data_IF_059106494938
#
_entry.id   IF_059106494938
#
_cell.length_a   1.000
_cell.length_b   1.000
_cell.length_c   1.000
_cell.angle_alpha   90.00
_cell.angle_beta   90.00
_cell.angle_gamma   90.00
#
_symmetry.space_group_name_H-M   'P 1'
#
loop_
_entity.id
_entity.type
_entity.pdbx_description
1 polymer ?
#
# COMPACT_ATOMS: atom_id res chain seq x y z
N UNK A 1 -21.51 -9.95 -13.97
CA UNK A 1 -20.30 -9.09 -13.96
C UNK A 1 -19.65 -9.77 -13.11
N UNK A 2 -18.13 -9.87 -13.39
CA UNK A 2 -16.85 -11.20 -13.03
C UNK A 2 -17.13 -10.80 -11.79
N UNK A 3 -16.43 -11.74 -10.85
CA UNK A 3 -16.37 -11.81 -9.12
C UNK A 3 -15.06 -11.58 -9.13
N UNK A 4 -14.32 -10.98 -8.73
CA UNK A 4 -12.45 -10.39 -8.45
C UNK A 4 -12.70 -10.76 -7.22
N UNK A 5 -11.69 -11.72 -7.16
CA UNK A 5 -11.21 -12.49 -5.09
C UNK A 5 -11.30 -11.14 -4.40
N UNK A 6 -11.06 -10.55 -3.08
CA UNK A 6 -10.32 -9.81 -2.65
C UNK A 6 -10.73 -8.23 -2.84
N UNK A 7 -12.07 -8.40 -3.48
CA UNK A 7 -13.04 -7.22 -4.16
C UNK A 7 -14.43 -6.64 -4.19
N UNK A 8 -14.16 -5.14 -4.63
CA UNK A 8 -15.84 -5.19 -4.14
C UNK A 8 -16.14 -4.17 -5.73
N UNK A 9 -17.32 -3.99 -5.64
CA UNK A 9 -17.45 -3.24 -7.20
C UNK A 9 -17.97 -1.98 -6.66
N UNK A 10 -17.19 -0.59 -6.56
CA UNK A 10 -17.44 0.27 -5.98
C UNK A 10 -18.06 1.38 -6.66
N UNK A 11 -18.07 1.51 -8.28
CA UNK A 11 -19.42 1.99 -9.16
C UNK A 11 -18.99 1.28 -10.34
N UNK A 12 -20.67 1.26 -10.83
CA UNK A 12 -21.02 0.48 -12.21
C UNK A 12 -22.27 1.43 -12.84
N UNK A 13 -21.87 2.11 -14.12
CA UNK A 13 -22.70 2.60 -15.01
C UNK A 13 -23.65 1.45 -15.35
N UNK A 14 -24.91 2.14 -15.95
CA UNK A 14 -26.10 1.19 -16.92
C UNK A 14 -25.56 0.78 -17.97
N UNK A 15 -26.19 -0.19 -18.76
CA UNK A 15 -25.26 -0.82 -19.71
C UNK A 15 -25.99 0.28 -20.76
N UNK A 16 -25.19 0.81 -22.00
CA UNK A 16 -25.94 1.64 -22.73
C UNK A 16 -25.27 1.05 -24.24
N UNK A 17 -25.94 1.31 -25.16
CA UNK A 17 -25.89 1.28 -26.54
C UNK A 17 -25.53 2.71 -27.65
N UNK A 18 -23.83 2.40 -27.84
CA UNK A 18 -23.80 3.27 -28.15
C UNK A 18 -22.63 2.52 -29.41
N UNK A 19 -22.51 3.44 -30.50
CA UNK A 19 -22.07 3.05 -32.01
C UNK A 19 -22.25 1.49 -32.39
N UNK A 20 -23.59 1.36 -32.26
CA UNK A 20 -24.13 -0.01 -32.59
C UNK A 20 -23.25 -1.38 -31.34
N UNK A 21 -22.86 -0.59 -30.24
CA UNK A 21 -21.90 -1.82 -29.04
C UNK A 21 -22.88 -1.46 -28.02
N UNK A 22 -23.59 -2.66 -27.12
CA UNK A 22 -24.03 -2.79 -25.83
C UNK A 22 -22.40 -2.84 -25.04
N UNK A 23 -22.04 -1.42 -23.94
CA UNK A 23 -21.24 -1.02 -22.92
C UNK A 23 -21.40 -0.79 -22.14
N UNK A 24 -21.12 -1.33 -21.00
CA UNK A 24 -20.73 -1.15 -19.62
C UNK A 24 -19.84 -1.18 -18.71
N UNK A 25 -19.25 -0.01 -17.55
CA UNK A 25 -18.36 0.24 -17.40
C UNK A 25 -18.26 0.25 -15.75
N UNK A 26 -17.24 -0.56 -15.19
CA UNK A 26 -17.15 -1.04 -13.78
C UNK A 26 -15.66 -0.63 -13.22
N UNK A 27 -15.70 0.45 -12.25
CA UNK A 27 -15.06 0.34 -11.22
C UNK A 27 -14.67 -0.56 -9.89
N UNK A 28 -13.92 -1.49 -9.62
CA UNK A 28 -13.44 -2.53 -9.11
C UNK A 28 -12.28 -2.02 -8.06
N UNK A 29 -12.72 -2.06 -6.51
CA UNK A 29 -12.12 -1.47 -5.39
C UNK A 29 -11.31 -2.78 -4.44
N UNK A 30 -10.03 -3.12 -4.20
CA UNK A 30 -9.77 -4.14 -3.49
C UNK A 30 -10.46 -3.94 -2.00
N UNK A 31 -10.79 -5.22 -1.02
CA UNK A 31 -10.95 -5.15 0.23
C UNK A 31 -9.93 -4.31 0.91
N UNK A 32 -10.57 -4.29 2.05
CA UNK A 32 -9.19 -3.26 3.27
C UNK A 32 -7.97 -4.45 3.11
N UNK A 33 -6.54 -4.16 3.09
CA UNK A 33 -5.58 -5.00 3.46
C UNK A 33 -4.96 -5.55 2.01
N UNK A 34 -6.02 -5.56 1.15
CA UNK A 34 -5.15 -5.48 -0.52
C UNK A 34 -5.14 -4.37 -1.22
N UNK A 35 -4.07 -4.34 -2.31
CA UNK A 35 -3.86 -3.40 -3.26
C UNK A 35 -3.97 -4.02 -4.64
N UNK A 36 -4.52 -2.89 -5.43
CA UNK A 36 -4.30 -3.16 -7.04
C UNK A 36 -2.70 -4.04 -7.26
N UNK A 37 -3.20 -5.55 -8.22
CA UNK A 37 -1.28 -5.76 -8.54
C UNK A 37 -1.02 -4.78 -9.29
N UNK A 38 0.63 -4.39 -9.15
CA UNK A 38 1.11 -3.60 -10.31
C UNK A 38 0.89 -4.02 -12.17
N UNK A 39 0.73 -5.76 -12.13
CA UNK A 39 -0.07 -6.17 -13.45
C UNK A 39 -1.18 -5.51 -14.10
N UNK A 40 -1.85 -5.44 -13.08
CA UNK A 40 -3.50 -5.35 -13.35
C UNK A 40 -3.64 -3.81 -14.03
N UNK A 41 -3.12 -2.77 -14.25
CA UNK A 41 -2.90 -1.49 -15.00
C UNK A 41 -4.58 -0.81 -14.54
N UNK A 42 -5.38 -0.96 -14.22
CA UNK A 42 -5.87 -0.17 -14.19
C UNK A 42 -7.11 -1.10 -13.29
N UNK A 43 -7.90 -0.32 -12.02
CA UNK A 43 -9.24 -0.69 -11.84
C UNK A 43 -10.47 -0.79 -12.04
N UNK A 44 -11.00 0.45 -13.42
CA UNK A 44 -11.88 0.50 -14.28
C UNK A 44 -11.94 -0.12 -15.15
N UNK A 45 -12.76 -1.64 -15.24
CA UNK A 45 -12.85 -2.30 -16.33
C UNK A 45 -14.02 -2.10 -17.26
N UNK A 46 -13.77 -2.09 -18.69
CA UNK A 46 -15.32 -1.89 -19.80
C UNK A 46 -15.40 -3.69 -19.78
N UNK A 47 -16.95 -3.45 -20.43
CA UNK A 47 -17.75 -4.36 -21.09
C UNK A 47 -17.79 -4.02 -22.66
N UNK A 48 -17.58 -4.48 -23.28
CA UNK A 48 -17.88 -4.54 -24.45
C UNK A 48 -18.72 -5.83 -25.78
N UNK A 49 -20.49 -5.94 -25.68
CA UNK A 49 -21.26 -6.80 -26.22
C UNK A 49 -20.41 -8.31 -25.25
N UNK A 50 -20.41 -8.13 -23.84
CA UNK A 50 -20.53 -9.36 -23.16
C UNK A 50 -18.91 -9.45 -23.25
N UNK A 51 -18.09 -9.12 -23.48
CA UNK A 51 -16.30 -9.47 -23.90
C UNK A 51 -15.89 -8.52 -22.41
N UNK A 52 -15.31 -8.86 -21.94
CA UNK A 52 -14.76 -7.88 -20.34
C UNK A 52 -12.80 -7.55 -20.98
N UNK A 53 -12.26 -6.51 -21.03
CA UNK A 53 -10.98 -6.13 -20.50
C UNK A 53 -10.38 -7.37 -19.63
N UNK A 54 -9.56 -7.13 -19.40
CA UNK A 54 -8.76 -8.04 -18.57
C UNK A 54 -9.19 -7.58 -17.24
N UNK A 55 -9.12 -8.83 -16.53
CA UNK A 55 -9.99 -8.22 -14.70
C UNK A 55 -8.70 -7.84 -13.96
N UNK A 56 -8.91 -7.15 -13.23
CA UNK A 56 -8.17 -6.22 -11.98
C UNK A 56 -7.57 -7.18 -11.10
N UNK A 57 -6.34 -7.58 -10.79
CA UNK A 57 -6.46 -8.29 -9.20
C UNK A 57 -5.95 -7.70 -8.33
N UNK A 58 -6.24 -8.42 -7.22
CA UNK A 58 -6.17 -7.57 -5.58
C UNK A 58 -5.39 -8.94 -5.06
N UNK A 59 -3.79 -7.94 -4.54
CA UNK A 59 -2.98 -8.77 -4.05
C UNK A 59 -2.52 -8.25 -2.63
N UNK A 60 -2.26 -9.02 -1.93
CA UNK A 60 -2.12 -8.27 -0.18
C UNK A 60 -1.42 -7.16 -0.26
N UNK A 61 -1.83 -6.17 0.67
CA UNK A 61 -0.62 -5.23 1.03
C UNK A 61 0.74 -5.22 1.57
N UNK A 62 1.53 -5.16 0.83
CA UNK A 62 3.01 -5.06 1.48
C UNK A 62 2.99 -4.25 2.85
N UNK A 63 3.56 -5.23 4.03
CA UNK A 63 3.05 -4.53 5.44
C UNK A 63 4.40 -5.26 6.14
N UNK A 64 4.97 -3.98 6.86
CA UNK A 64 6.09 -4.46 7.61
C UNK A 64 6.22 -5.11 8.96
N UNK A 65 6.89 -5.87 9.82
CA UNK A 65 6.68 -6.12 11.01
C UNK A 65 6.95 -5.02 11.71
N UNK A 66 6.14 -5.20 12.82
CA UNK A 66 6.06 -4.49 14.01
C UNK A 66 7.01 -4.52 15.02
N UNK A 67 7.51 -5.60 15.29
CA UNK A 67 8.58 -6.18 16.34
C UNK A 67 9.94 -5.40 15.79
N UNK A 68 10.21 -5.16 15.00
CA UNK A 68 11.37 -4.87 14.17
C UNK A 68 11.73 -3.55 14.58
N UNK A 69 10.72 -2.48 14.89
CA UNK A 69 10.54 -0.75 15.69
C UNK A 69 10.88 -1.00 16.74
N UNK A 70 10.29 -1.69 18.05
CA UNK A 70 10.38 -2.05 19.49
C UNK A 70 12.07 -2.07 18.95
N UNK A 71 12.92 -3.09 18.53
CA UNK A 71 13.97 -3.19 18.94
C UNK A 71 14.61 -1.89 18.37
N UNK A 72 14.71 -1.46 17.19
CA UNK A 72 15.31 -0.30 16.72
C UNK A 72 15.21 0.84 17.05
N UNK A 73 13.98 1.20 18.45
CA UNK A 73 14.20 2.69 19.21
C UNK A 73 15.11 2.71 20.49
N UNK A 74 16.41 2.69 20.40
CA UNK A 74 17.51 2.90 20.99
C UNK A 74 18.10 4.33 20.91
N UNK A 75 18.26 4.76 22.38
CA UNK A 75 18.94 6.61 22.39
C UNK A 75 18.33 7.04 21.25
N UNK A 76 16.67 7.10 20.77
CA UNK A 76 16.00 7.64 19.90
C UNK A 76 14.60 8.20 20.28
N UNK A 77 13.59 9.49 19.78
CA UNK A 77 12.47 9.63 20.02
C UNK A 77 12.05 9.71 18.61
N UNK A 78 10.66 9.75 18.81
CA UNK A 78 9.32 9.80 17.48
C UNK A 78 9.54 11.52 17.56
N UNK A 79 9.38 11.90 16.22
CA UNK A 79 9.44 13.75 16.97
C UNK A 79 7.88 13.12 15.58
N UNK A 80 7.40 12.41 14.96
CA UNK A 80 6.20 12.28 14.00
C UNK A 80 6.28 11.36 13.13
N UNK A 81 5.03 10.70 12.75
CA UNK A 81 4.75 9.43 11.57
C UNK A 81 3.61 9.19 10.66
N UNK A 82 3.77 8.66 10.22
CA UNK A 82 2.53 8.36 9.11
C UNK A 82 2.02 7.48 9.38
N UNK A 83 2.38 6.64 9.97
CA UNK A 83 2.36 4.84 10.42
C UNK A 83 0.75 4.80 10.35
N UNK A 84 0.22 3.86 9.16
CA UNK A 84 -0.97 3.21 8.81
C UNK A 84 -1.04 1.60 8.92
N UNK A 85 -2.10 1.21 9.35
CA UNK A 85 -2.62 -0.03 10.08
C UNK A 85 -2.57 -0.77 8.54
N UNK A 86 -1.42 -1.68 8.25
CA UNK A 86 -1.37 -3.21 7.11
C UNK A 86 -2.29 -4.51 7.66
N UNK A 87 -1.94 -5.06 6.24
CA UNK A 87 -2.63 -6.74 6.76
C UNK A 87 -1.46 -7.10 7.93
N UNK A 88 -1.50 -7.12 9.36
CA UNK A 88 -0.76 -7.40 10.37
C UNK A 88 0.16 -7.05 10.58
N UNK A 89 0.35 -5.77 10.24
CA UNK A 89 1.79 -5.01 10.16
C UNK A 89 1.54 -3.19 10.09
N UNK A 90 2.53 -2.39 9.49
CA UNK A 90 2.50 -1.46 9.22
C UNK A 90 2.56 -1.41 7.81
N UNK A 91 1.42 -0.34 6.96
CA UNK A 91 1.28 -0.71 5.63
C UNK A 91 2.83 0.30 4.92
N UNK A 92 3.14 -0.86 3.68
CA UNK A 92 4.31 0.15 2.69
C UNK A 92 3.73 1.52 2.52
N UNK A 93 4.95 2.52 2.23
CA UNK A 93 4.60 3.93 2.20
C UNK A 93 4.38 4.58 3.45
N UNK A 94 4.53 4.11 4.83
CA UNK A 94 4.02 4.40 6.08
C UNK A 94 5.94 5.05 6.37
N UNK A 95 6.23 6.36 7.25
CA UNK A 95 7.11 6.46 7.61
C UNK A 95 7.26 6.89 8.71
N UNK A 96 8.32 7.05 9.42
CA UNK A 96 8.34 7.33 10.87
C UNK A 96 9.76 8.56 11.26
N UNK A 97 9.68 9.73 11.33
CA UNK A 97 10.87 10.23 11.53
C UNK A 97 11.08 10.28 13.23
N UNK A 98 12.71 10.32 13.01
CA UNK A 98 13.58 10.20 14.36
C UNK A 98 14.27 11.44 14.99
N UNK A 99 14.84 11.05 15.94
CA UNK A 99 15.89 11.81 16.39
C UNK A 99 16.40 11.63 17.35
N UNK A 100 17.66 11.84 17.57
CA UNK A 100 18.85 11.20 18.50
C UNK A 100 18.29 11.69 19.65
N UNK A 101 17.82 11.23 20.93
CA UNK A 101 17.80 11.36 22.45
C UNK A 101 19.10 11.98 22.88
N UNK A 102 18.45 13.45 24.32
CA UNK A 102 19.37 14.32 24.53
C UNK A 102 20.67 13.42 24.77
N UNK A 103 21.70 13.93 24.15
CA UNK A 103 23.09 13.19 25.06
C UNK A 103 23.65 12.42 23.78
N UNK A 104 22.81 12.08 22.66
CA UNK A 104 23.56 10.99 21.71
C UNK A 104 23.32 11.81 20.40
N UNK A 105 24.56 11.06 19.52
CA UNK A 105 24.56 11.94 18.35
C UNK A 105 24.54 10.84 17.11
N UNK A 106 24.11 11.32 15.71
CA UNK A 106 23.51 9.96 14.54
C UNK A 106 24.71 9.55 14.15
N UNK A 107 25.03 8.33 14.60
CA UNK A 107 26.04 7.39 13.65
C UNK A 107 26.02 8.25 12.28
N UNK A 108 26.81 9.09 11.54
CA UNK A 108 26.91 9.58 10.13
C UNK A 108 27.19 8.27 9.16
N UNK A 109 27.79 7.09 9.53
CA UNK A 109 27.54 5.53 8.96
C UNK A 109 26.50 4.48 9.02
N UNK A 110 25.90 5.08 9.71
CA UNK A 110 24.36 4.66 10.03
C UNK A 110 22.93 4.73 9.45
N UNK A 111 22.16 3.97 9.24
CA UNK A 111 20.61 4.42 8.15
C UNK A 111 19.96 5.87 8.78
N UNK A 112 19.32 6.45 8.17
CA UNK A 112 18.59 7.37 7.75
C UNK A 112 17.76 8.14 9.12
N UNK A 113 17.92 8.96 10.28
CA UNK A 113 16.92 9.34 10.67
C UNK A 113 14.97 9.51 9.83
N UNK A 114 14.77 9.37 9.21
CA UNK A 114 13.83 8.90 8.77
C UNK A 114 13.46 7.80 8.15
N UNK A 115 13.00 6.50 8.75
CA UNK A 115 12.65 5.46 8.37
C UNK A 115 11.33 5.15 7.64
N UNK A 116 11.29 3.97 6.67
CA UNK A 116 10.05 3.93 5.79
C UNK A 116 10.07 2.60 5.71
N UNK A 117 8.73 2.10 5.37
CA UNK A 117 8.15 0.70 5.08
C UNK A 117 7.96 1.18 3.82
N UNK A 118 9.28 -0.13 3.11
CA UNK A 118 9.10 -0.03 1.71
C UNK A 118 8.18 -0.59 0.93
N UNK A 119 7.59 -0.54 0.03
CA UNK A 119 7.02 -1.27 -0.99
C UNK A 119 7.15 -3.06 -1.16
N UNK A 120 7.96 -3.29 -0.50
CA UNK A 120 8.73 -4.64 -0.27
C UNK A 120 8.34 -5.08 1.02
N UNK A 121 7.49 -4.45 1.76
CA UNK A 121 6.86 -4.75 3.01
C UNK A 121 8.43 -4.81 3.96
N UNK A 122 9.39 -4.24 3.70
CA UNK A 122 10.81 -4.26 4.78
C UNK A 122 10.74 -2.86 5.21
N UNK A 123 11.14 -2.67 6.79
CA UNK A 123 11.51 -1.18 6.84
C UNK A 123 13.05 -0.90 5.89
N UNK A 124 13.10 0.13 6.55
CA UNK A 124 14.44 1.13 5.76
C UNK A 124 15.64 0.79 6.94
N UNK A 125 16.77 0.71 6.55
CA UNK A 125 18.18 0.84 7.52
C UNK A 125 17.39 1.59 8.53
N UNK A 126 17.71 1.41 10.02
CA UNK A 126 17.46 2.26 11.24
C UNK A 126 18.42 2.92 11.49
N UNK A 127 18.73 4.08 12.11
CA UNK A 127 19.55 4.92 12.43
C UNK A 127 20.00 4.24 13.81
N UNK A 128 21.45 4.71 13.99
CA UNK A 128 22.32 4.18 15.22
C UNK A 128 22.59 5.70 16.01
N UNK A 129 22.08 5.77 17.21
CA UNK A 129 22.37 7.07 18.39
C UNK A 129 23.67 6.59 19.12
N UNK A 130 24.64 7.04 19.40
CA UNK A 130 25.80 6.95 19.96
C UNK A 130 26.45 8.23 20.69
#
# INVERSE_FOLDING_TARGET
VPQIANSYVSRATSIQYINNQYQRKIQFTCNPGYILASTSGQSLVSCLNGVWDPLPVCTISPSCPVGQLQSALVNVRIVSNSLQAGNGGVLAGSWIQLQCASGFTLNPLSGSLNVTCRSTGTWSVFPVCS
#
